data_IF_988087168073
#
_entry.id   IF_988087168073
#
_cell.length_a   1.000
_cell.length_b   1.000
_cell.length_c   1.000
_cell.angle_alpha   90.00
_cell.angle_beta   90.00
_cell.angle_gamma   90.00
#
_symmetry.space_group_name_H-M   'P 1'
#
loop_
_entity.id
_entity.type
_entity.pdbx_description
1 polymer ?
#
# COMPACT_ATOMS: atom_id res chain seq x y z
N UNK A 1 9.09 1.49 15.92
CA UNK A 1 7.71 2.76 15.82
C UNK A 1 6.70 2.14 17.53
N UNK A 2 6.32 0.89 17.28
CA UNK A 2 5.61 0.24 18.56
C UNK A 2 5.94 0.41 19.77
N UNK A 3 7.70 -0.47 19.96
CA UNK A 3 8.03 0.12 21.60
C UNK A 3 8.39 1.62 21.73
N UNK A 4 8.63 2.78 20.85
CA UNK A 4 8.89 3.86 21.11
C UNK A 4 7.21 4.56 21.81
N UNK A 5 6.38 4.16 21.49
CA UNK A 5 5.12 4.85 22.22
C UNK A 5 4.63 3.52 23.55
N UNK A 6 5.53 2.41 23.53
CA UNK A 6 5.21 1.46 24.65
C UNK A 6 4.54 0.69 24.69
N UNK A 7 3.93 0.30 23.35
CA UNK A 7 3.03 -0.17 22.74
C UNK A 7 3.71 -1.62 22.33
N UNK A 8 3.29 -2.59 22.95
CA UNK A 8 3.37 -4.20 22.22
C UNK A 8 3.13 -3.93 20.12
N UNK A 9 4.17 -4.42 19.60
CA UNK A 9 4.18 -3.98 18.29
C UNK A 9 3.50 -5.48 17.79
N UNK A 10 3.34 -6.31 18.37
CA UNK A 10 2.14 -7.49 17.93
C UNK A 10 1.20 -7.20 17.78
N UNK A 11 0.15 -6.73 19.14
CA UNK A 11 -1.06 -6.24 19.49
C UNK A 11 -1.45 -5.24 18.66
N UNK A 12 -0.33 -4.31 17.87
CA UNK A 12 -0.43 -3.69 16.68
C UNK A 12 -0.49 -3.59 15.18
N UNK A 13 0.02 -4.84 15.36
CA UNK A 13 -0.15 -5.49 13.79
C UNK A 13 -1.11 -6.23 14.14
N UNK A 14 -2.09 -6.93 15.30
CA UNK A 14 -3.04 -7.34 14.98
C UNK A 14 -4.50 -6.01 14.69
N UNK A 15 -3.93 -5.14 15.88
CA UNK A 15 -5.31 -4.02 15.91
C UNK A 15 -5.33 -3.21 14.00
N UNK A 16 -4.36 -3.45 14.09
CA UNK A 16 -4.15 -2.77 12.48
C UNK A 16 -4.74 -3.88 11.62
N UNK A 17 -4.53 -4.80 11.19
CA UNK A 17 -5.04 -5.96 10.60
C UNK A 17 -6.62 -6.21 10.84
N UNK A 18 -6.69 -6.16 11.85
CA UNK A 18 -8.08 -6.62 12.19
C UNK A 18 -9.50 -5.77 12.55
N UNK A 19 -9.00 -4.28 12.52
CA UNK A 19 -10.11 -3.14 13.04
C UNK A 19 -9.57 -1.96 12.35
N UNK A 20 -8.50 -1.15 11.91
CA UNK A 20 -8.36 -0.33 11.51
C UNK A 20 -7.39 -0.27 9.43
N UNK A 21 -7.29 -1.44 9.21
CA UNK A 21 -6.69 -1.48 7.86
C UNK A 21 -8.36 -1.65 6.71
N UNK A 22 -9.44 -1.60 7.30
CA UNK A 22 -10.39 -2.45 6.29
C UNK A 22 -10.32 -3.54 5.58
N UNK A 23 -9.00 -4.44 6.02
CA UNK A 23 -8.69 -5.21 5.33
C UNK A 23 -10.39 -6.35 5.49
N UNK A 24 -11.10 -6.61 6.49
CA UNK A 24 -12.15 -7.35 5.90
C UNK A 24 -13.33 -7.06 5.34
N UNK A 25 -13.32 -5.77 5.37
CA UNK A 25 -14.47 -5.02 4.31
C UNK A 25 -13.99 -4.96 3.03
N UNK A 26 -12.53 -4.72 2.87
CA UNK A 26 -12.19 -4.96 1.06
C UNK A 26 -12.66 -5.72 0.45
N UNK A 27 -13.74 -4.98 -0.49
CA UNK A 27 -13.94 -5.67 -1.39
C UNK A 27 -13.59 -6.38 -2.77
N UNK A 28 -12.55 -6.36 -2.93
CA UNK A 28 -11.47 -6.56 -4.04
C UNK A 28 -10.52 -7.80 -3.09
N UNK A 29 -10.92 -8.58 -1.72
CA UNK A 29 -9.93 -9.54 -1.27
C UNK A 29 -10.42 -10.73 -2.14
N UNK A 30 -11.82 -11.02 -3.14
CA UNK A 30 -12.15 -12.25 -3.15
C UNK A 30 -11.33 -12.71 -4.54
N UNK A 31 -10.64 -11.34 -5.10
CA UNK A 31 -10.07 -11.87 -6.62
C UNK A 31 -8.46 -11.11 -6.18
N UNK A 32 -8.12 -10.66 -4.77
CA UNK A 32 -6.90 -10.52 -4.69
C UNK A 32 -5.87 -11.05 -5.40
N UNK A 33 -5.84 -12.31 -5.25
CA UNK A 33 -4.98 -13.43 -5.59
C UNK A 33 -4.74 -13.51 -7.13
N UNK A 34 -5.57 -12.84 -7.89
CA UNK A 34 -5.77 -13.02 -9.72
C UNK A 34 -4.42 -11.90 -9.59
N UNK A 35 -4.47 -10.95 -9.35
CA UNK A 35 -3.75 -9.75 -9.23
C UNK A 35 -2.66 -8.68 -8.95
N UNK A 36 -1.91 -10.47 -8.67
CA UNK A 36 -0.42 -10.53 -7.96
C UNK A 36 0.37 -9.94 -8.67
N UNK A 37 1.37 -9.22 -8.69
CA UNK A 37 2.63 -8.44 -9.58
C UNK A 37 3.74 -9.58 -8.77
N UNK A 38 4.69 -10.61 -9.33
CA UNK A 38 5.36 -11.30 -9.64
C UNK A 38 6.66 -10.25 -10.94
N UNK A 39 7.97 -10.67 -9.75
CA UNK A 39 8.69 -9.92 -10.15
C UNK A 39 9.17 -10.19 -11.43
N UNK A 40 8.93 -10.94 -12.31
CA UNK A 40 8.63 -11.55 -13.77
C UNK A 40 7.56 -10.73 -14.61
N UNK A 41 6.79 -9.98 -13.77
CA UNK A 41 5.77 -9.00 -14.71
C UNK A 41 6.25 -7.75 -14.22
N UNK A 42 7.34 -7.34 -13.87
CA UNK A 42 7.81 -5.97 -13.47
C UNK A 42 8.51 -5.87 -14.68
N UNK A 43 8.40 -4.76 -15.42
CA UNK A 43 9.11 -4.37 -16.57
C UNK A 43 10.36 -3.46 -16.10
N UNK A 44 11.31 -2.62 -16.34
CA UNK A 44 12.43 -1.96 -16.28
C UNK A 44 12.15 -0.54 -15.33
N UNK A 45 10.58 -0.52 -15.73
CA UNK A 45 9.91 0.91 -15.83
C UNK A 45 8.42 0.19 -14.79
N UNK A 46 8.45 0.44 -13.60
CA UNK A 46 7.34 -0.08 -12.60
C UNK A 46 6.31 0.83 -12.62
N UNK A 47 6.46 2.23 -12.75
CA UNK A 47 5.96 3.03 -12.21
C UNK A 47 5.59 4.81 -13.40
N UNK A 48 4.27 4.89 -13.66
CA UNK A 48 4.35 6.09 -13.83
C UNK A 48 4.10 6.64 -12.86
N UNK A 49 5.00 7.78 -12.12
CA UNK A 49 4.83 8.19 -11.24
C UNK A 49 3.91 9.74 -11.04
N UNK A 50 2.99 10.04 -11.10
CA UNK A 50 2.01 11.49 -11.68
C UNK A 50 3.33 12.61 -10.07
N UNK A 51 3.65 13.40 -10.30
CA UNK A 51 4.18 14.31 -9.76
C UNK A 51 4.08 15.80 -9.66
N UNK A 52 3.02 16.41 -8.54
CA UNK A 52 2.71 17.53 -8.93
C UNK A 52 3.97 18.76 -8.79
N UNK A 53 4.26 19.48 -9.66
CA UNK A 53 5.64 20.62 -8.86
C UNK A 53 4.21 21.76 -8.92
N UNK A 54 4.49 22.31 -7.73
CA UNK A 54 3.68 23.65 -7.19
C UNK A 54 2.91 24.32 -8.53
N UNK A 55 1.83 24.61 -8.48
CA UNK A 55 0.88 25.29 -9.25
C UNK A 55 0.13 24.77 -10.13
N UNK A 56 -0.41 23.21 -9.93
CA UNK A 56 -1.45 22.52 -10.47
C UNK A 56 -0.88 21.91 -12.11
N UNK A 57 0.14 21.85 -12.10
CA UNK A 57 1.03 21.30 -13.33
C UNK A 57 1.32 19.91 -12.84
N UNK A 58 1.11 18.61 -13.47
CA UNK A 58 1.01 17.49 -13.39
C UNK A 58 1.88 16.97 -14.77
N UNK A 59 2.47 16.09 -13.78
CA UNK A 59 4.16 15.79 -14.40
C UNK A 59 4.40 14.27 -14.64
N UNK A 60 4.24 13.16 -15.56
CA UNK A 60 4.15 12.05 -15.95
C UNK A 60 5.94 11.47 -15.73
N UNK A 61 6.06 11.25 -14.69
CA UNK A 61 7.98 10.29 -14.55
C UNK A 61 7.48 8.97 -15.38
N UNK A 62 8.33 8.75 -16.14
CA UNK A 62 8.62 7.29 -16.69
C UNK A 62 10.46 6.97 -16.83
#
# INVERSE_FOLDING_TARGET
MASFYGVSGRNLQYQYKDYLSDFKAWKQKSHAKQWLVFPENIGKRLSIDETSLSNGELYTIV
#
